data_IF_274875761052
#
_entry.id   IF_274875761052
#
_cell.length_a   1.000
_cell.length_b   1.000
_cell.length_c   1.000
_cell.angle_alpha   90.00
_cell.angle_beta   90.00
_cell.angle_gamma   90.00
#
_symmetry.space_group_name_H-M   'P 1'
#
loop_
_entity.id
_entity.type
_entity.pdbx_description
1 polymer ?
#
# COMPACT_ATOMS: atom_id res chain seq x y z
N UNK A 1 -19.19 -2.59 -13.39
CA UNK A 1 -18.88 -2.04 -14.71
C UNK A 1 -19.17 -2.51 -15.94
N UNK A 2 -18.94 -1.47 -16.85
CA UNK A 2 -20.03 -1.50 -17.81
C UNK A 2 -18.68 -1.97 -19.30
N UNK A 3 -19.14 -3.42 -19.15
CA UNK A 3 -18.53 -4.22 -19.87
C UNK A 3 -18.15 -3.56 -21.31
N UNK A 4 -19.29 -3.55 -21.82
CA UNK A 4 -19.34 -2.56 -23.58
C UNK A 4 -18.85 -1.38 -23.95
N UNK A 5 -18.49 -0.97 -22.88
CA UNK A 5 -17.40 0.30 -22.62
C UNK A 5 -16.14 0.21 -22.45
N UNK A 6 -15.70 -1.21 -21.74
CA UNK A 6 -13.97 -1.32 -22.05
C UNK A 6 -14.19 -2.26 -23.11
N UNK A 7 -14.82 -3.07 -24.05
CA UNK A 7 -14.47 -3.87 -25.27
C UNK A 7 -14.72 -2.52 -26.27
N UNK A 8 -15.55 -1.53 -26.46
CA UNK A 8 -15.07 -0.19 -27.23
C UNK A 8 -14.04 0.03 -26.83
N UNK A 9 -13.43 0.40 -25.96
CA UNK A 9 -12.61 1.73 -25.55
C UNK A 9 -10.40 0.29 -25.90
N UNK A 10 -11.31 -0.98 -25.56
CA UNK A 10 -10.12 -2.24 -26.04
C UNK A 10 -9.99 -2.13 -27.57
N UNK A 11 -10.93 -1.94 -28.25
CA UNK A 11 -11.07 -1.87 -29.95
C UNK A 11 -10.18 -0.60 -30.54
N UNK A 12 -11.33 0.54 -30.13
CA UNK A 12 -10.62 1.64 -30.89
C UNK A 12 -9.22 2.27 -30.35
N UNK A 13 -8.87 2.20 -29.13
CA UNK A 13 -7.88 2.37 -28.26
C UNK A 13 -6.86 1.97 -28.36
N UNK A 14 -6.06 0.35 -29.02
CA UNK A 14 -5.55 -0.73 -28.34
C UNK A 14 -5.60 -1.21 -29.86
N UNK A 15 -6.48 -2.12 -30.44
CA UNK A 15 -6.46 -3.50 -31.20
C UNK A 15 -6.60 -2.78 -32.89
N UNK A 16 -7.43 -1.56 -32.91
CA UNK A 16 -6.92 -0.39 -34.38
C UNK A 16 -5.51 0.24 -34.21
N UNK A 17 -5.13 0.65 -33.63
CA UNK A 17 -4.15 1.60 -33.55
C UNK A 17 -2.77 0.34 -33.82
N UNK A 18 -2.81 -0.48 -32.94
CA UNK A 18 -1.83 -1.58 -32.80
C UNK A 18 -2.10 -2.44 -33.92
N UNK A 19 -3.17 -2.52 -34.91
CA UNK A 19 -3.39 -3.64 -36.13
C UNK A 19 -3.56 -4.98 -35.48
N UNK A 20 -3.49 -5.39 -33.97
CA UNK A 20 -3.50 -6.84 -33.89
C UNK A 20 -4.90 -7.32 -33.25
N UNK A 21 -4.78 -8.50 -32.89
CA UNK A 21 -5.92 -9.11 -32.48
C UNK A 21 -6.45 -9.41 -31.19
N UNK A 22 -7.59 -9.65 -31.08
CA UNK A 22 -8.07 -8.74 -29.62
C UNK A 22 -7.68 -10.00 -28.58
N UNK A 23 -7.14 -11.02 -28.61
CA UNK A 23 -6.82 -11.29 -27.36
C UNK A 23 -5.09 -11.35 -27.15
N UNK A 24 -4.36 -10.74 -28.31
CA UNK A 24 -3.13 -9.89 -27.83
C UNK A 24 -3.37 -8.83 -27.59
N UNK A 25 -4.23 -7.72 -27.85
CA UNK A 25 -4.38 -6.51 -27.09
C UNK A 25 -4.92 -7.08 -25.88
N UNK A 26 -5.72 -7.71 -25.66
CA UNK A 26 -6.11 -7.73 -23.93
C UNK A 26 -4.82 -7.70 -23.24
N UNK A 27 -3.52 -8.79 -23.69
CA UNK A 27 -2.56 -9.11 -23.39
C UNK A 27 -1.49 -7.89 -22.81
N UNK A 28 -1.47 -7.25 -24.08
CA UNK A 28 -0.70 -6.01 -24.32
C UNK A 28 -1.40 -4.64 -23.19
N UNK A 29 -2.68 -5.18 -22.78
CA UNK A 29 -3.22 -3.85 -21.75
C UNK A 29 -2.49 -4.33 -20.37
N UNK A 30 -2.65 -5.93 -20.30
CA UNK A 30 -2.02 -6.59 -18.80
C UNK A 30 -0.65 -5.86 -18.65
N UNK A 31 0.03 -6.63 -19.42
CA UNK A 31 1.44 -6.49 -19.16
C UNK A 31 1.94 -4.85 -19.38
N UNK A 32 1.22 -4.30 -19.70
CA UNK A 32 1.55 -2.09 -19.95
C UNK A 32 1.52 -1.97 -18.26
N UNK A 33 -0.05 -2.92 -17.88
CA UNK A 33 -0.65 -2.51 -16.47
C UNK A 33 0.89 -2.76 -15.55
N UNK A 34 0.71 -4.05 -15.55
CA UNK A 34 1.80 -4.98 -14.98
C UNK A 34 3.57 -3.71 -14.16
N UNK A 35 3.97 -3.64 -15.95
CA UNK A 35 4.93 -3.01 -15.90
C UNK A 35 4.95 -1.92 -15.25
N UNK A 36 3.99 -0.83 -15.53
CA UNK A 36 3.79 0.52 -15.12
C UNK A 36 4.11 0.16 -13.45
N UNK A 37 3.06 -0.71 -13.05
CA UNK A 37 2.77 -0.64 -11.29
C UNK A 37 4.32 -1.69 -10.90
N UNK A 38 4.32 -2.38 -11.35
CA UNK A 38 6.34 -2.65 -10.87
C UNK A 38 7.16 -1.95 -11.04
N UNK A 39 7.09 -0.97 -11.68
CA UNK A 39 8.12 -0.06 -12.02
C UNK A 39 7.63 1.29 -11.18
N UNK A 40 7.05 1.68 -10.85
CA UNK A 40 6.12 2.32 -9.48
C UNK A 40 6.72 2.11 -8.40
N UNK A 41 6.44 0.44 -8.22
CA UNK A 41 7.08 -0.16 -6.83
C UNK A 41 8.42 0.05 -6.69
N UNK A 42 9.11 -0.19 -7.43
CA UNK A 42 10.97 -0.32 -7.82
C UNK A 42 11.08 1.06 -7.11
N UNK A 43 10.88 2.09 -8.07
CA UNK A 43 11.16 3.55 -8.08
C UNK A 43 10.60 4.15 -6.69
N UNK A 44 9.79 4.01 -5.73
CA UNK A 44 9.51 4.29 -4.36
C UNK A 44 10.24 4.22 -3.29
N UNK A 45 10.23 2.54 -3.36
CA UNK A 45 11.15 1.95 -2.42
C UNK A 45 12.29 1.19 -2.42
N UNK A 46 12.51 0.74 -3.81
CA UNK A 46 13.06 -0.24 -4.20
C UNK A 46 13.04 -1.71 -3.51
N UNK A 47 13.05 -2.81 -3.78
CA UNK A 47 12.68 -3.94 -3.54
C UNK A 47 14.14 -5.09 -3.59
N UNK A 48 13.99 -6.27 -2.34
CA UNK A 48 14.55 -6.76 -2.04
C UNK A 48 13.94 -8.42 -2.53
N UNK A 49 14.81 -9.79 -2.52
CA UNK A 49 14.37 -10.69 -2.64
C UNK A 49 13.77 -11.10 -1.43
N UNK A 50 13.58 -10.63 -0.11
CA UNK A 50 12.95 -11.14 1.25
C UNK A 50 11.63 -10.26 1.20
N UNK A 51 11.55 -8.80 0.12
CA UNK A 51 9.98 -8.02 0.36
C UNK A 51 9.34 -9.03 0.29
N UNK A 52 8.00 -8.53 1.26
CA UNK A 52 6.53 -9.03 0.70
C UNK A 52 5.60 -7.84 -0.05
N UNK A 53 5.01 -8.29 -1.05
CA UNK A 53 4.53 -7.21 -1.73
C UNK A 53 2.68 -7.41 -1.24
N UNK A 54 1.81 -6.33 -0.90
CA UNK A 54 0.75 -6.07 -0.35
C UNK A 54 0.20 -5.75 -1.26
N UNK A 55 -1.17 -6.73 -1.76
CA UNK A 55 -1.74 -6.15 -3.02
C UNK A 55 -3.67 -5.86 -2.03
N UNK A 56 -4.40 -4.77 -2.21
CA UNK A 56 -5.32 -4.17 -1.60
C UNK A 56 -6.51 -3.31 -2.22
N UNK A 57 -7.39 -3.08 -2.18
CA UNK A 57 -8.73 -2.03 -3.02
C UNK A 57 -8.88 -3.87 -3.67
N UNK A 58 -9.78 -2.66 -4.56
CA UNK A 58 -10.75 -3.14 -5.41
C UNK A 58 -9.94 -4.17 -6.75
N UNK A 59 -9.01 -3.65 -7.03
CA UNK A 59 -8.10 -3.91 -8.30
C UNK A 59 -6.81 -4.70 -7.90
N UNK A 60 -6.07 -3.97 -6.65
CA UNK A 60 -4.68 -4.22 -6.33
C UNK A 60 -4.52 -6.19 -6.71
N UNK A 61 -5.69 -6.57 -6.03
CA UNK A 61 -5.39 -8.45 -5.63
C UNK A 61 -5.58 -9.18 -7.31
N UNK A 62 -6.16 -8.30 -7.90
CA UNK A 62 -6.09 -9.15 -9.71
C UNK A 62 -4.82 -9.64 -10.21
N UNK A 63 -3.98 -8.19 -10.11
CA UNK A 63 -2.70 -9.15 -11.16
C UNK A 63 -1.54 -8.83 -9.89
N UNK A 64 -1.79 -9.27 -8.65
CA UNK A 64 -0.59 -9.39 -7.26
C UNK A 64 0.33 -9.52 -7.90
N UNK A 65 0.25 -11.43 -8.16
CA UNK A 65 0.93 -12.46 -8.33
C UNK A 65 1.92 -11.97 -9.84
N UNK A 66 1.47 -11.30 -10.55
CA UNK A 66 2.07 -11.14 -11.74
C UNK A 66 3.04 -9.55 -11.61
N UNK A 67 2.66 -8.74 -11.01
CA UNK A 67 3.25 -7.74 -10.39
C UNK A 67 4.64 -8.29 -9.29
N UNK A 68 4.33 -8.56 -8.23
CA UNK A 68 5.40 -10.05 -7.50
C UNK A 68 6.08 -10.42 -8.42
N UNK A 69 5.82 -11.14 -9.52
CA UNK A 69 6.80 -11.93 -10.67
C UNK A 69 7.77 -10.64 -11.22
N UNK A 70 7.12 -9.96 -11.91
CA UNK A 70 7.67 -8.91 -12.28
C UNK A 70 8.93 -8.11 -11.59
N UNK A 71 8.69 -8.12 -10.24
CA UNK A 71 9.74 -7.37 -9.38
C UNK A 71 10.97 -8.66 -8.85
N UNK A 72 10.34 -9.93 -9.01
CA UNK A 72 11.24 -10.91 -8.64
C UNK A 72 11.36 -11.23 -7.27
N UNK A 73 10.07 -10.86 -6.97
CA UNK A 73 9.52 -11.06 -5.46
C UNK A 73 8.91 -12.75 -5.40
N UNK A 74 9.10 -13.21 -4.08
CA UNK A 74 8.67 -14.30 -4.19
C UNK A 74 7.13 -14.53 -3.08
N UNK A 75 6.67 -13.83 -2.14
CA UNK A 75 5.73 -13.45 -1.24
C UNK A 75 5.10 -12.28 -1.52
N UNK A 76 3.91 -12.47 -1.25
CA UNK A 76 2.91 -11.40 -1.27
C UNK A 76 1.32 -11.24 -0.60
N UNK A 77 1.31 -11.06 -0.27
CA UNK A 77 -0.26 -10.55 0.61
C UNK A 77 -1.52 -10.11 0.21
N UNK A 78 -2.53 -10.91 0.36
CA UNK A 78 -4.10 -9.35 0.25
C UNK A 78 -4.47 -9.80 1.34
N UNK A 79 -5.05 -8.81 2.21
CA UNK A 79 -5.03 -8.47 3.41
C UNK A 79 -6.90 -9.31 3.56
N UNK A 80 -7.31 -9.81 4.52
CA UNK A 80 -8.44 -10.03 4.51
C UNK A 80 -9.54 -9.03 4.82
N UNK A 81 -9.48 -7.95 4.95
CA UNK A 81 -9.86 -6.48 4.51
C UNK A 81 -9.06 -5.80 3.79
N UNK A 82 -8.85 -6.35 2.58
CA UNK A 82 -8.69 -5.56 1.38
C UNK A 82 -9.37 -4.68 1.04
N UNK A 83 -10.15 -4.50 0.53
CA UNK A 83 -11.15 -3.83 0.20
C UNK A 83 -11.38 -2.47 0.93
N UNK A 84 -11.04 -2.68 2.09
CA UNK A 84 -11.44 -1.09 2.86
C UNK A 84 -10.14 -1.04 3.80
N UNK A 85 -8.95 -2.05 3.42
CA UNK A 85 -7.48 -1.59 4.02
C UNK A 85 -6.88 -0.46 3.92
N UNK A 86 -7.10 0.69 3.50
CA UNK A 86 -6.73 1.65 3.32
C UNK A 86 -7.49 2.78 4.64
N UNK A 87 -8.62 2.36 4.69
CA UNK A 87 -9.34 2.95 5.65
C UNK A 87 -8.61 2.11 7.39
N UNK A 88 -8.83 0.83 7.02
CA UNK A 88 -8.45 0.09 8.59
C UNK A 88 -6.62 0.89 8.74
N UNK A 89 -5.93 0.96 7.57
CA UNK A 89 -4.68 1.59 7.74
C UNK A 89 -4.38 2.69 8.44
N UNK A 90 -5.17 3.47 8.66
CA UNK A 90 -5.33 5.12 9.33
C UNK A 90 -5.74 5.07 10.43
N UNK A 91 -6.92 3.70 10.99
CA UNK A 91 -6.54 3.43 12.58
C UNK A 91 -5.29 2.73 12.76
N UNK A 92 -3.89 2.97 12.62
CA UNK A 92 -2.79 2.46 12.90
C UNK A 92 -2.10 3.60 12.45
N UNK A 93 -2.41 4.96 11.90
CA UNK A 93 -1.16 5.84 11.24
C UNK A 93 -1.45 6.46 12.67
N UNK A 94 0.18 7.04 13.18
CA UNK A 94 0.54 8.39 13.84
C UNK A 94 -0.78 9.43 13.93
N UNK A 95 -1.30 9.86 14.66
CA UNK A 95 -1.72 10.97 14.60
C UNK A 95 -0.77 12.43 14.69
N UNK A 96 -0.84 13.24 13.70
CA UNK A 96 0.65 13.99 13.40
C UNK A 96 -0.02 15.41 13.30
N UNK A 97 0.32 16.67 13.44
CA UNK A 97 -0.03 18.25 13.89
C UNK A 97 1.44 18.49 13.07
N UNK A 98 1.47 19.29 11.70
CA UNK A 98 2.32 20.08 11.41
C UNK A 98 1.74 21.77 11.60
N UNK A 99 3.09 22.30 12.62
CA UNK A 99 2.91 24.26 12.24
C UNK A 99 3.90 24.71 11.91
N UNK A 100 4.01 25.86 11.39
CA UNK A 100 5.35 26.38 10.25
C UNK A 100 5.37 27.61 10.62
N UNK A 101 6.36 28.81 10.91
CA UNK A 101 5.93 30.11 11.05
C UNK A 101 7.30 30.30 10.28
N UNK A 102 7.55 31.56 10.12
CA UNK A 102 8.75 32.58 9.57
C UNK A 102 9.29 32.74 10.72
N UNK A 103 10.60 32.48 11.02
CA UNK A 103 11.43 33.19 12.20
C UNK A 103 12.41 34.02 12.16
N UNK A 104 13.02 34.46 13.00
CA UNK A 104 14.23 35.70 13.21
C UNK A 104 15.04 34.70 14.26
N UNK A 105 16.33 34.91 14.04
CA UNK A 105 17.47 33.53 15.05
C UNK A 105 17.58 34.58 16.76
N UNK A 106 17.02 35.69 17.13
CA UNK A 106 16.32 36.17 18.14
C UNK A 106 15.22 35.98 19.10
N UNK A 107 14.45 35.16 18.42
CA UNK A 107 13.75 35.04 19.01
C UNK A 107 13.29 33.35 18.87
N UNK A 108 14.11 32.29 18.28
CA UNK A 108 13.81 31.15 18.03
C UNK A 108 12.98 30.39 19.32
N UNK A 109 13.68 30.98 20.80
CA UNK A 109 13.42 30.16 22.06
C UNK A 109 11.59 30.22 22.15
N UNK A 110 11.31 31.65 22.30
CA UNK A 110 9.85 32.02 22.08
C UNK A 110 9.15 31.64 21.06
N UNK A 111 9.53 31.10 19.85
CA UNK A 111 9.01 31.07 18.70
C UNK A 111 8.49 29.57 18.76
N UNK A 112 9.76 28.35 19.05
CA UNK A 112 9.03 27.18 19.49
C UNK A 112 8.17 26.93 20.71
N UNK A 113 8.89 27.80 21.92
CA UNK A 113 7.00 27.55 23.00
C UNK A 113 5.83 28.29 22.50
N UNK A 114 5.86 29.12 21.66
CA UNK A 114 4.34 29.52 21.20
C UNK A 114 3.89 28.40 20.19
N UNK A 115 5.06 27.92 19.62
CA UNK A 115 4.27 26.52 19.00
C UNK A 115 3.61 25.16 19.21
N UNK A 116 4.84 24.96 20.76
CA UNK A 116 4.68 24.63 21.31
C UNK A 116 2.97 24.18 21.96
N UNK A 117 2.56 25.76 22.64
CA UNK A 117 1.35 26.01 23.16
C UNK A 117 0.41 25.40 22.61
N UNK A 118 0.71 26.12 20.96
CA UNK A 118 -0.62 26.14 19.75
C UNK A 118 -1.03 24.30 19.47
N UNK A 119 0.49 23.63 19.52
CA UNK A 119 0.42 22.01 19.04
C UNK A 119 -0.62 21.58 20.53
N UNK A 120 -0.34 21.99 21.92
CA UNK A 120 -0.97 21.58 22.89
C UNK A 120 -2.31 21.55 22.73
N UNK A 121 -2.74 23.03 22.26
CA UNK A 121 -4.11 23.28 22.33
C UNK A 121 -4.89 22.45 21.18
N UNK A 122 -3.89 22.31 19.99
CA UNK A 122 -5.23 21.19 18.97
C UNK A 122 -5.09 20.13 18.99
N UNK A 123 -3.76 19.21 19.68
CA UNK A 123 -3.78 18.29 20.15
C UNK A 123 -4.49 17.74 21.19
N UNK A 124 -4.61 18.70 21.84
CA UNK A 124 -5.65 18.27 23.33
C UNK A 124 -7.77 18.36 22.49
N UNK A 125 -7.30 19.35 21.32
CA UNK A 125 -9.48 18.81 20.67
C UNK A 125 -9.07 17.89 20.09
N UNK A 126 -8.09 17.19 19.18
CA UNK A 126 -8.26 15.93 18.96
C UNK A 126 -8.29 14.56 20.09
N UNK A 127 -8.56 14.84 21.47
CA UNK A 127 -8.36 14.18 22.35
C UNK A 127 -7.18 13.11 23.00
N UNK A 128 -5.69 14.01 22.48
CA UNK A 128 -4.82 13.49 22.66
C UNK A 128 -4.01 14.71 23.58
N UNK A 129 -3.08 14.37 24.78
CA UNK A 129 -2.35 14.98 25.58
C UNK A 129 -0.81 14.88 24.66
N UNK A 130 -0.75 16.04 25.02
CA UNK A 130 0.79 16.85 23.83
C UNK A 130 1.89 15.63 24.88
N UNK A 131 1.94 15.63 25.91
CA UNK A 131 2.75 14.56 27.15
C UNK A 131 2.92 13.28 26.38
N UNK A 132 1.86 13.08 25.14
CA UNK A 132 2.03 11.87 24.75
C UNK A 132 2.42 12.05 23.59
N UNK A 133 2.98 13.27 23.15
CA UNK A 133 3.39 13.49 21.68
C UNK A 133 5.08 13.35 21.46
N UNK A 134 5.56 12.95 20.93
CA UNK A 134 6.75 13.69 19.97
C UNK A 134 6.54 14.39 19.64
N UNK A 135 8.38 15.73 20.01
CA UNK A 135 7.79 17.06 19.55
C UNK A 135 9.23 17.42 18.90
N UNK A 136 9.19 17.44 17.20
CA UNK A 136 10.21 17.61 16.18
C UNK A 136 10.01 18.59 15.96
N UNK A 137 11.17 19.30 15.93
CA UNK A 137 11.09 20.90 15.70
C UNK A 137 12.52 20.69 14.19
N UNK A 138 12.01 21.49 13.15
CA UNK A 138 13.01 21.71 12.36
C UNK A 138 13.23 23.11 11.40
N UNK A 139 14.17 23.04 10.97
CA UNK A 139 14.44 24.86 10.20
C UNK A 139 14.84 24.19 8.85
N UNK A 140 13.55 25.10 8.08
CA UNK A 140 13.62 25.19 6.64
C UNK A 140 14.14 26.14 6.04
N UNK A 141 15.03 26.03 5.10
CA UNK A 141 14.97 27.53 4.16
C UNK A 141 14.11 27.36 3.63
N UNK A 142 13.70 28.10 3.18
CA UNK A 142 12.23 28.99 2.28
C UNK A 142 13.00 29.03 0.83
N UNK A 143 14.29 29.25 0.70
CA UNK A 143 14.62 29.24 -1.48
C UNK A 143 14.69 27.90 -1.45
N UNK A 144 15.60 27.42 -1.01
CA UNK A 144 16.21 25.71 -0.70
C UNK A 144 14.71 24.35 -0.90
N UNK A 145 14.00 24.87 -0.22
CA UNK A 145 13.38 24.28 0.99
C UNK A 145 13.65 22.88 1.57
N UNK A 146 14.94 22.76 1.64
CA UNK A 146 15.79 21.95 2.17
C UNK A 146 15.80 21.77 3.82
N UNK A 147 15.80 21.06 4.93
CA UNK A 147 15.97 20.90 6.11
C UNK A 147 17.33 21.50 6.53
N UNK A 148 17.42 22.63 7.42
CA UNK A 148 18.74 22.82 7.64
C UNK A 148 19.25 22.10 9.19
N UNK A 149 18.27 22.21 10.04
CA UNK A 149 18.43 21.85 11.25
C UNK A 149 17.31 20.66 11.76
N UNK A 150 17.76 19.88 12.56
CA UNK A 150 16.42 19.08 13.04
C UNK A 150 16.86 18.97 14.76
N UNK A 151 16.00 19.14 15.79
CA UNK A 151 15.99 18.78 17.06
C UNK A 151 14.67 17.98 18.11
N UNK A 152 14.71 17.79 18.77
CA UNK A 152 13.58 17.53 19.85
C UNK A 152 13.13 18.78 20.51
N UNK A 153 11.75 18.51 21.59
CA UNK A 153 11.57 19.73 22.41
C UNK A 153 12.43 19.42 23.93
N UNK A 154 12.87 20.62 24.28
CA UNK A 154 14.22 20.39 25.63
C UNK A 154 15.79 20.37 24.86
N UNK A 155 16.02 19.82 23.45
CA UNK A 155 17.06 20.01 23.18
C UNK A 155 17.47 21.58 23.03
N UNK A 156 18.79 21.52 23.00
CA UNK A 156 20.00 22.88 22.69
C UNK A 156 19.58 23.42 21.30
N UNK A 157 19.04 24.78 21.13
CA UNK A 157 18.49 25.53 20.29
C UNK A 157 20.09 25.36 18.99
N UNK A 158 19.40 25.72 17.70
CA UNK A 158 20.25 25.98 16.93
C UNK A 158 20.65 26.80 16.93
N UNK A 159 21.77 27.75 15.94
CA UNK A 159 21.39 29.04 15.29
C UNK A 159 21.10 29.23 14.45
N UNK A 160 20.05 30.53 14.06
CA UNK A 160 19.71 30.28 12.36
C UNK A 160 20.02 31.57 11.88
N UNK A 161 21.33 31.22 11.13
CA UNK A 161 21.74 31.51 10.22
C UNK A 161 21.53 32.91 9.37
N UNK A 162 20.08 32.57 8.66
CA UNK A 162 19.48 32.97 7.77
C UNK A 162 18.59 34.25 7.95
N UNK A 163 17.71 35.25 7.92
CA UNK A 163 16.02 35.68 7.99
C UNK A 163 14.99 34.90 6.79
N UNK A 164 15.25 33.80 5.62
CA UNK A 164 14.27 33.46 5.28
C UNK A 164 14.52 32.04 5.51
N UNK A 165 14.20 31.34 6.92
CA UNK A 165 14.10 30.22 7.29
C UNK A 165 12.86 30.03 8.12
N UNK A 166 12.09 29.16 7.85
CA UNK A 166 10.94 28.41 8.22
C UNK A 166 10.92 27.64 9.61
N UNK A 167 10.78 27.92 10.84
CA UNK A 167 10.35 26.67 11.74
C UNK A 167 8.92 25.84 11.85
N UNK A 168 9.65 24.45 11.92
CA UNK A 168 8.37 23.76 11.62
C UNK A 168 8.58 23.23 12.66
N UNK A 169 7.48 23.07 13.57
CA UNK A 169 6.95 21.93 14.64
C UNK A 169 6.44 20.67 14.09
N UNK A 170 6.81 19.16 14.25
CA UNK A 170 5.63 18.33 13.93
C UNK A 170 5.48 17.77 15.50
N UNK A 171 3.94 17.27 15.74
CA UNK A 171 3.69 16.93 17.18
C UNK A 171 3.13 15.78 16.67
N UNK A 172 3.38 14.87 17.37
CA UNK A 172 3.04 12.92 17.23
C UNK A 172 2.61 12.40 17.96
N UNK A 173 1.45 11.73 18.25
CA UNK A 173 1.25 10.87 19.00
C UNK A 173 1.23 9.78 17.73
N UNK A 174 2.41 8.57 18.63
CA UNK A 174 2.27 7.15 17.69
C UNK A 174 1.22 6.53 18.42
N UNK A 175 0.47 5.65 17.64
CA UNK A 175 -0.51 4.62 17.62
C UNK A 175 0.10 2.81 17.33
N UNK A 176 -0.05 2.37 17.48
CA UNK A 176 0.13 0.51 17.73
C UNK A 176 0.55 0.31 15.94
N UNK A 177 1.51 -0.54 15.84
CA UNK A 177 1.92 -0.39 14.20
C UNK A 177 1.05 -1.97 14.25
N UNK A 178 0.76 -2.22 12.73
CA UNK A 178 -0.13 -3.68 12.10
C UNK A 178 1.41 -4.44 12.18
N UNK A 179 1.43 -5.48 13.41
CA UNK A 179 1.98 -6.41 12.68
C UNK A 179 1.82 -8.00 11.99
N UNK A 180 1.98 -7.48 10.95
CA UNK A 180 1.68 -9.31 10.12
C UNK A 180 2.54 -10.35 10.88
N UNK A 181 1.89 -11.00 11.79
CA UNK A 181 2.68 -12.54 12.19
C UNK A 181 2.86 -13.53 11.11
N UNK A 182 4.41 -14.25 11.62
CA UNK A 182 4.51 -15.50 10.61
C UNK A 182 3.66 -16.06 11.19
N UNK A 183 2.59 -17.06 10.49
CA UNK A 183 1.82 -17.84 11.46
C UNK A 183 2.51 -19.64 11.02
N UNK A 184 2.31 -19.80 12.24
CA UNK A 184 2.69 -21.54 12.26
C UNK A 184 1.08 -22.09 11.76
N UNK A 185 0.49 -22.81 10.60
CA UNK A 185 -0.92 -23.20 10.47
C UNK A 185 -1.02 -24.71 11.07
N UNK A 186 -1.56 -25.10 12.11
CA UNK A 186 -1.91 -25.92 12.89
C UNK A 186 -2.75 -26.93 11.91
N UNK A 187 -3.74 -26.74 11.30
CA UNK A 187 -4.41 -27.50 10.71
C UNK A 187 -4.66 -26.56 9.22
N UNK A 188 -4.07 -27.28 7.78
CA UNK A 188 -3.73 -27.58 6.80
C UNK A 188 -4.94 -28.05 5.98
N UNK A 189 -5.69 -27.57 5.17
CA UNK A 189 -6.33 -28.37 4.18
C UNK A 189 -6.64 -27.88 2.69
N UNK A 190 -6.50 -28.95 1.68
CA UNK A 190 -6.55 -28.36 0.57
C UNK A 190 -8.19 -27.75 0.00
N UNK A 191 -8.13 -26.28 -0.97
CA UNK A 191 -9.48 -25.37 -0.82
C UNK A 191 -10.38 -26.33 -1.62
N UNK A 192 -11.36 -25.89 -1.18
CA UNK A 192 -12.65 -26.77 -2.11
C UNK A 192 -13.21 -25.40 -3.02
N UNK A 193 -12.88 -26.00 -4.34
CA UNK A 193 -13.52 -25.28 -5.57
C UNK A 193 -15.18 -24.63 -5.32
N UNK A 194 -15.84 -23.47 -5.59
CA UNK A 194 -16.81 -23.05 -5.91
C UNK A 194 -17.43 -23.68 -6.85
N UNK A 195 -16.61 -23.28 -8.10
CA UNK A 195 -17.15 -23.27 -9.82
C UNK A 195 -15.63 -22.88 -10.44
N UNK A 196 -16.20 -23.21 -11.87
CA UNK A 196 -15.04 -22.38 -12.95
C UNK A 196 -15.33 -21.30 -13.79
N UNK A 197 -13.82 -20.43 -14.22
CA UNK A 197 -13.93 -19.24 -14.86
C UNK A 197 -13.14 -19.37 -16.16
N UNK A 198 -13.70 -19.13 -17.43
CA UNK A 198 -13.13 -19.10 -18.32
C UNK A 198 -11.93 -17.57 -17.92
N UNK A 199 -10.90 -17.96 -18.56
CA UNK A 199 -9.66 -16.73 -18.33
C UNK A 199 -9.06 -16.95 -19.26
N UNK A 200 -8.40 -16.09 -20.05
CA UNK A 200 -7.60 -15.62 -20.79
C UNK A 200 -5.81 -15.57 -20.80
N UNK A 201 -5.12 -16.30 -20.72
CA UNK A 201 -3.73 -16.35 -20.18
C UNK A 201 -2.94 -16.54 -21.90
N UNK A 202 -1.80 -15.57 -21.87
CA UNK A 202 -1.33 -16.07 -22.99
C UNK A 202 -1.46 -16.26 -24.24
N UNK A 203 -2.77 -15.64 -24.81
CA UNK A 203 -3.65 -15.26 -26.04
C UNK A 203 -4.44 -16.40 -25.86
N UNK A 204 -4.82 -17.68 -25.18
CA UNK A 204 -5.40 -18.45 -24.72
C UNK A 204 -6.46 -18.71 -23.94
N UNK A 205 -7.58 -18.96 -23.64
CA UNK A 205 -8.71 -19.23 -23.20
C UNK A 205 -8.40 -20.64 -22.34
N UNK A 206 -8.15 -20.62 -20.45
CA UNK A 206 -7.94 -21.49 -20.08
C UNK A 206 -9.39 -21.22 -19.03
N UNK A 207 -10.01 -22.48 -18.95
CA UNK A 207 -10.90 -23.04 -18.03
C UNK A 207 -10.13 -23.12 -16.14
N UNK A 208 -10.20 -22.29 -15.55
CA UNK A 208 -9.84 -22.40 -14.08
C UNK A 208 -10.49 -22.55 -13.19
N UNK A 209 -10.19 -23.09 -11.97
CA UNK A 209 -10.96 -22.98 -10.44
C UNK A 209 -11.20 -21.72 -10.03
N UNK A 210 -12.67 -21.14 -9.24
CA UNK A 210 -12.47 -20.49 -8.64
C UNK A 210 -13.30 -20.84 -6.95
N UNK A 211 -12.67 -20.60 -6.31
CA UNK A 211 -12.37 -20.40 -4.84
C UNK A 211 -13.42 -18.90 -4.50
N UNK A 212 -14.77 -19.07 -3.96
CA UNK A 212 -15.17 -18.49 -2.44
C UNK A 212 -14.24 -17.81 -1.61
N UNK A 213 -13.94 -16.53 -1.65
CA UNK A 213 -12.87 -16.43 -0.46
C UNK A 213 -13.78 -16.53 1.37
N UNK A 214 -14.93 -16.01 1.23
CA UNK A 214 -16.04 -16.38 2.54
C UNK A 214 -16.31 -17.64 2.73
N UNK A 215 -15.61 -18.78 1.99
CA UNK A 215 -15.92 -20.10 2.34
C UNK A 215 -14.17 -20.55 2.50
N UNK A 216 -13.58 -19.81 2.26
CA UNK A 216 -12.45 -20.46 2.52
C UNK A 216 -11.61 -20.53 4.10
N UNK A 217 -11.66 -21.39 5.07
CA UNK A 217 -11.07 -21.49 5.96
C UNK A 217 -9.78 -21.03 6.56
N UNK A 218 -9.27 -20.95 7.68
CA UNK A 218 -7.76 -20.80 8.05
C UNK A 218 -7.34 -21.93 7.72
N UNK A 219 -5.85 -21.88 6.88
CA UNK A 219 -4.79 -23.12 6.75
C UNK A 219 -5.43 -23.86 5.44
N UNK A 220 -6.75 -23.23 4.70
CA UNK A 220 -6.94 -23.59 3.45
C UNK A 220 -6.05 -22.92 2.32
N UNK A 221 -5.35 -23.94 1.93
CA UNK A 221 -4.26 -23.80 0.74
C UNK A 221 -4.89 -23.90 -0.75
N UNK A 222 -4.08 -23.76 -1.89
CA UNK A 222 -4.56 -24.36 -3.32
C UNK A 222 -3.60 -23.33 -4.37
N UNK A 223 -3.78 -23.94 -5.27
CA UNK A 223 -2.56 -23.26 -6.09
C UNK A 223 -2.94 -22.66 -7.29
N UNK A 224 -2.24 -21.85 -8.19
CA UNK A 224 -2.27 -21.30 -9.28
C UNK A 224 -2.13 -22.13 -10.40
N UNK A 225 -3.01 -21.79 -11.32
CA UNK A 225 -3.82 -20.98 -12.11
C UNK A 225 -5.18 -21.30 -11.54
N UNK A 226 -5.28 -20.05 -10.65
CA UNK A 226 -6.53 -20.14 -10.08
C UNK A 226 -7.48 -18.81 -9.75
N UNK A 227 -8.61 -18.48 -9.77
CA UNK A 227 -9.38 -16.95 -8.85
C UNK A 227 -9.86 -17.28 -7.58
N UNK A 228 -9.74 -16.21 -6.73
CA UNK A 228 -10.67 -16.08 -5.58
C UNK A 228 -11.33 -15.19 -5.60
N UNK A 229 -12.60 -15.40 -5.76
CA UNK A 229 -13.60 -14.13 -5.68
C UNK A 229 -14.13 -13.89 -3.85
N UNK A 230 -14.14 -12.69 -3.68
CA UNK A 230 -15.05 -12.00 -2.94
C UNK A 230 -15.77 -10.92 -3.64
N UNK A 231 -16.86 -10.50 -2.77
CA UNK A 231 -17.95 -9.55 -2.68
C UNK A 231 -17.22 -7.73 -3.65
N UNK A 232 -16.26 -7.75 -3.02
CA UNK A 232 -15.33 -6.42 -3.24
C UNK A 232 -14.04 -6.37 -3.60
N UNK A 233 -13.35 -7.05 -4.03
CA UNK A 233 -12.52 -7.96 -4.60
C UNK A 233 -12.49 -9.16 -5.77
N UNK A 234 -11.37 -9.52 -6.50
CA UNK A 234 -11.27 -10.48 -7.27
C UNK A 234 -10.00 -10.61 -7.36
N UNK A 235 -9.27 -11.87 -7.02
CA UNK A 235 -7.63 -11.55 -6.58
C UNK A 235 -7.69 -13.17 -7.88
N UNK A 236 -6.59 -13.08 -8.75
CA UNK A 236 -6.07 -14.16 -9.63
C UNK A 236 -4.40 -14.54 -9.18
N UNK A 237 -4.60 -15.74 -9.23
CA UNK A 237 -3.75 -16.46 -8.97
C UNK A 237 -2.75 -17.34 -9.72
N UNK A 238 -1.31 -16.45 -10.45
CA UNK A 238 -1.09 -17.07 -11.44
C UNK A 238 -0.26 -18.40 -11.48
N UNK A 239 0.12 -19.31 -12.30
CA UNK A 239 0.65 -20.61 -12.48
C UNK A 239 1.78 -20.03 -11.77
N UNK A 240 2.32 -21.36 -11.18
CA UNK A 240 3.93 -20.91 -10.48
C UNK A 240 3.70 -20.37 -8.88
N UNK A 241 2.24 -20.12 -8.48
CA UNK A 241 2.14 -19.01 -7.14
C UNK A 241 1.14 -20.43 -6.67
N UNK A 242 1.27 -20.28 -4.82
CA UNK A 242 0.28 -21.03 -4.42
C UNK A 242 -0.31 -20.21 -3.55
N UNK A 243 -1.74 -20.12 -2.67
CA UNK A 243 -2.37 -19.51 -1.95
C UNK A 243 -2.24 -20.54 -0.28
N UNK A 244 -2.46 -19.95 0.77
CA UNK A 244 -3.01 -19.69 1.53
C UNK A 244 -3.47 -19.13 2.74
N UNK A 245 -4.38 -19.71 3.41
CA UNK A 245 -5.31 -18.48 4.67
C UNK A 245 -4.35 -18.66 5.53
N UNK A 246 -4.33 -17.22 6.47
CA UNK A 246 -4.08 -16.81 7.23
C UNK A 246 -5.34 -17.60 8.52
N UNK A 247 -4.59 -17.30 9.95
CA UNK A 247 -5.60 -17.31 10.90
C UNK A 247 -6.89 -15.93 11.03
N UNK A 248 -6.01 -14.83 10.58
CA UNK A 248 -6.59 -13.29 10.41
C UNK A 248 -7.55 -13.56 9.23
N UNK A 249 -7.64 -14.94 8.08
CA UNK A 249 -8.08 -14.68 6.73
C UNK A 249 -7.07 -13.83 6.04
N UNK A 250 -6.02 -13.38 6.18
CA UNK A 250 -5.00 -12.77 5.14
C UNK A 250 -4.60 -14.53 4.06
N UNK A 251 -4.69 -13.58 2.98
CA UNK A 251 -4.27 -14.42 1.32
C UNK A 251 -2.95 -14.74 1.34
N UNK A 252 -2.27 -15.50 2.17
CA UNK A 252 -0.83 -15.28 1.49
C UNK A 252 -0.14 -15.99 0.18
N UNK A 253 -0.04 -16.07 -0.50
CA UNK A 253 1.12 -16.33 -1.85
C UNK A 253 2.41 -16.09 -1.62
N UNK A 254 2.55 -17.84 -2.17
CA UNK A 254 4.18 -17.80 -2.31
C UNK A 254 4.23 -17.69 -3.57
N UNK A 255 5.24 -17.86 -3.65
CA UNK A 255 6.19 -19.09 -5.34
C UNK A 255 6.55 -20.02 -5.29
N UNK A 256 6.29 -20.99 -5.81
CA UNK A 256 6.71 -22.49 -6.11
C UNK A 256 7.74 -22.90 -6.74
#
# INVERSE_FOLDING_TARGET
LKKKRAESALEHKVREPLGIEYLAALEKVEEAWVRIVAEKVWEHQGCSSDSTLVGFGGGGPMLLTAVASALGLKKAIIPGMAAVFSAYGVGFSNLSQSYQMQVSGESLGQDCESQVLRAKRDMFAEGVDINDCSLEFSLVDMKTKQITNKWSHGDSLPSVANTHTLLRLKATKETKRLEFAEESFKNVSDAQASGERLLIINEVEKTVPVYNYRQLVAGARGEGLCVIEHEFFTARIDAGWSFQVSANHDLLLSAI
#
